data_IF_628896366252
#
_entry.id   IF_628896366252
#
_cell.length_a   1.000
_cell.length_b   1.000
_cell.length_c   1.000
_cell.angle_alpha   90.00
_cell.angle_beta   90.00
_cell.angle_gamma   90.00
#
_symmetry.space_group_name_H-M   'P 1'
#
loop_
_entity.id
_entity.type
_entity.pdbx_description
1 polymer ?
#
# COMPACT_ATOMS: atom_id res chain seq x y z
N UNK A 1 33.26 -15.18 6.75
CA UNK A 1 32.56 -16.05 6.49
C UNK A 1 30.97 -15.33 6.45
N UNK A 2 30.64 -15.43 5.51
CA UNK A 2 29.07 -14.74 5.26
C UNK A 2 28.41 -15.70 5.32
N UNK A 3 27.26 -15.39 6.39
CA UNK A 3 26.71 -16.00 6.57
C UNK A 3 25.30 -15.91 5.95
N UNK A 4 24.88 -16.89 5.37
CA UNK A 4 23.90 -16.99 4.12
C UNK A 4 22.70 -16.93 4.99
N UNK A 5 21.67 -15.73 5.29
CA UNK A 5 20.83 -15.41 6.23
C UNK A 5 18.97 -16.52 5.08
N UNK A 6 18.47 -16.83 5.63
CA UNK A 6 17.17 -17.18 4.84
C UNK A 6 17.06 -16.54 3.73
N UNK A 7 16.42 -16.84 2.21
CA UNK A 7 16.24 -16.24 1.05
C UNK A 7 17.24 -15.38 0.39
N UNK A 8 18.53 -16.16 0.64
CA UNK A 8 19.34 -15.57 0.02
C UNK A 8 20.52 -16.41 -0.87
N UNK A 9 21.10 -16.32 -1.79
CA UNK A 9 21.79 -17.15 -2.82
C UNK A 9 20.83 -17.61 -4.16
N UNK A 10 21.21 -18.41 -4.59
CA UNK A 10 20.99 -18.48 -6.06
C UNK A 10 19.97 -19.75 -6.16
N UNK A 11 18.59 -19.54 -6.45
CA UNK A 11 17.57 -20.27 -6.58
C UNK A 11 17.36 -20.38 -8.16
N UNK A 12 16.24 -21.04 -8.42
CA UNK A 12 15.58 -21.67 -9.72
C UNK A 12 15.62 -20.85 -10.37
N UNK A 13 15.39 -19.04 -10.66
CA UNK A 13 15.11 -18.59 -11.96
C UNK A 13 16.71 -17.73 -11.83
N UNK A 14 18.05 -18.15 -11.44
CA UNK A 14 18.83 -18.06 -11.94
C UNK A 14 19.96 -18.80 -13.12
N UNK A 15 19.38 -20.18 -12.75
CA UNK A 15 19.52 -20.93 -13.48
C UNK A 15 18.41 -21.15 -14.76
N UNK A 16 17.17 -21.43 -14.49
CA UNK A 16 16.39 -21.68 -15.38
C UNK A 16 15.67 -19.99 -15.48
N UNK A 17 15.84 -19.14 -16.15
CA UNK A 17 15.66 -17.18 -16.19
C UNK A 17 14.13 -17.43 -16.83
N UNK A 18 13.74 -18.11 -18.00
CA UNK A 18 12.81 -18.18 -18.62
C UNK A 18 11.85 -19.58 -18.58
N UNK A 19 12.20 -20.08 -17.46
CA UNK A 19 10.86 -21.39 -17.10
C UNK A 19 9.42 -20.87 -16.69
N UNK A 20 8.77 -21.46 -16.97
CA UNK A 20 7.04 -20.71 -16.68
C UNK A 20 6.77 -20.56 -15.14
N UNK A 21 6.61 -19.93 -15.05
CA UNK A 21 6.15 -18.72 -13.34
C UNK A 21 4.87 -19.29 -12.88
N UNK A 22 4.63 -20.18 -12.06
CA UNK A 22 3.54 -19.96 -11.48
C UNK A 22 3.26 -18.92 -10.25
N UNK A 23 3.96 -18.23 -9.81
CA UNK A 23 3.57 -17.52 -8.49
C UNK A 23 2.38 -16.36 -8.63
N UNK A 24 2.44 -16.22 -9.78
CA UNK A 24 0.86 -15.00 -9.71
C UNK A 24 -0.04 -15.82 -9.50
N UNK A 25 -0.30 -17.03 -9.35
CA UNK A 25 -1.71 -17.74 -9.10
C UNK A 25 -1.59 -17.93 -7.72
N UNK A 26 -0.65 -17.80 -6.95
CA UNK A 26 -0.67 -17.86 -5.41
C UNK A 26 -0.20 -16.43 -4.65
N UNK A 27 -0.52 -15.40 -5.36
CA UNK A 27 -0.94 -13.51 -4.67
C UNK A 27 -1.57 -13.86 -3.67
N UNK A 28 -1.89 -12.46 -2.52
CA UNK A 28 -2.38 -12.74 -1.85
C UNK A 28 -3.75 -13.69 -1.47
N UNK A 29 -2.73 -14.65 -0.62
CA UNK A 29 -2.95 -15.86 0.06
C UNK A 29 -3.23 -15.42 1.74
N UNK A 30 -4.31 -15.69 2.14
CA UNK A 30 -5.01 -15.77 3.31
C UNK A 30 -3.76 -15.72 4.54
N UNK A 31 -3.08 -16.33 4.26
CA UNK A 31 -1.55 -17.11 5.15
C UNK A 31 -1.24 -15.75 5.48
N UNK A 32 -1.03 -14.48 4.33
CA UNK A 32 -0.62 -13.29 4.22
C UNK A 32 -1.41 -12.19 4.73
N UNK A 33 -2.51 -12.44 4.68
CA UNK A 33 -3.88 -11.57 5.68
C UNK A 33 -3.64 -11.35 7.05
N UNK A 34 -3.30 -10.00 7.63
CA UNK A 34 -4.05 -10.24 9.04
C UNK A 34 -5.06 -9.95 9.62
N UNK A 35 -5.69 -9.63 9.03
CA UNK A 35 -7.13 -10.01 9.35
C UNK A 35 -7.68 -11.29 9.56
N UNK A 36 -8.91 -11.58 10.49
CA UNK A 36 -9.54 -12.55 10.61
C UNK A 36 -10.57 -12.71 9.57
N UNK A 37 -10.85 -14.15 9.39
CA UNK A 37 -10.79 -14.84 8.39
C UNK A 37 -12.42 -14.63 7.81
N UNK A 38 -13.85 -14.14 8.62
CA UNK A 38 -14.87 -13.80 8.74
C UNK A 38 -15.16 -11.84 8.47
N UNK A 39 -13.36 -10.99 8.43
CA UNK A 39 -13.83 -9.78 8.48
C UNK A 39 -14.46 -9.85 6.55
N UNK A 40 -15.02 -8.69 6.76
CA UNK A 40 -15.89 -8.10 6.06
C UNK A 40 -15.75 -6.48 5.84
N UNK A 41 -14.74 -6.09 4.85
CA UNK A 41 -14.39 -4.33 4.84
C UNK A 41 -15.60 -3.36 4.40
N UNK A 42 -16.45 -4.01 3.83
CA UNK A 42 -17.44 -3.36 3.10
C UNK A 42 -18.26 -3.11 4.02
N UNK A 43 -19.11 -4.21 5.00
CA UNK A 43 -19.67 -3.97 6.59
C UNK A 43 -18.56 -2.78 7.28
N UNK A 44 -17.14 -3.14 7.17
CA UNK A 44 -16.99 -2.46 8.52
C UNK A 44 -17.12 -0.80 7.90
N UNK A 45 -17.31 -0.70 6.59
CA UNK A 45 -16.78 0.67 5.74
C UNK A 45 -18.07 1.62 6.31
N UNK A 46 -19.12 0.71 5.70
CA UNK A 46 -20.40 1.19 5.83
C UNK A 46 -20.87 1.83 7.57
N UNK A 47 -20.12 1.21 8.70
CA UNK A 47 -20.12 1.41 10.16
C UNK A 47 -18.99 2.63 10.66
N UNK A 48 -18.41 3.36 9.46
CA UNK A 48 -17.45 4.22 9.51
C UNK A 48 -18.58 5.58 10.07
N UNK A 49 -17.98 6.39 10.94
CA UNK A 49 -18.25 8.07 11.25
C UNK A 49 -17.31 8.65 10.13
N UNK A 50 -17.57 8.88 8.80
CA UNK A 50 -17.53 9.38 7.45
C UNK A 50 -17.21 10.94 7.62
N UNK A 51 -18.62 11.54 8.59
CA UNK A 51 -18.10 13.09 9.01
C UNK A 51 -16.75 13.23 9.78
N UNK A 52 -16.67 12.36 11.02
CA UNK A 52 -15.42 12.54 11.63
C UNK A 52 -14.44 12.21 10.97
N UNK A 53 -14.22 11.42 10.50
CA UNK A 53 -13.07 11.00 9.36
C UNK A 53 -12.90 12.20 8.55
N UNK A 54 -13.13 12.55 7.73
CA UNK A 54 -12.82 13.63 6.86
C UNK A 54 -12.66 15.19 7.70
N UNK A 55 -13.50 15.01 8.63
CA UNK A 55 -12.92 16.38 9.77
C UNK A 55 -11.61 16.26 10.38
N UNK A 56 -11.32 15.41 10.55
CA UNK A 56 -9.78 14.38 11.13
C UNK A 56 -9.20 14.80 9.49
N UNK A 57 -9.23 14.73 8.55
CA UNK A 57 -8.21 14.93 7.50
C UNK A 57 -8.08 16.33 7.12
N UNK A 58 -9.43 16.70 7.38
CA UNK A 58 -9.07 18.47 7.35
C UNK A 58 -7.98 19.13 8.38
N UNK A 59 -8.35 18.94 9.93
CA UNK A 59 -7.85 19.22 10.74
C UNK A 59 -6.30 18.74 10.50
N UNK A 60 -5.69 17.65 10.44
CA UNK A 60 -4.56 17.06 10.23
C UNK A 60 -3.67 18.13 8.84
N UNK A 61 -4.09 18.38 7.80
CA UNK A 61 -3.78 19.22 6.53
C UNK A 61 -2.92 20.68 7.18
N UNK A 62 -3.71 21.14 8.31
CA UNK A 62 -2.91 22.00 9.14
C UNK A 62 -2.01 22.15 10.02
N UNK A 63 -1.67 20.69 10.66
CA UNK A 63 -1.10 20.28 11.76
C UNK A 63 0.26 19.75 11.14
N UNK A 64 1.14 20.96 11.27
CA UNK A 64 2.72 20.73 10.80
C UNK A 64 3.57 19.99 11.66
N UNK A 65 4.33 18.75 11.25
CA UNK A 65 5.11 17.92 11.68
C UNK A 65 6.50 18.41 11.63
N UNK A 66 6.76 18.55 12.74
CA UNK A 66 8.82 18.74 12.76
C UNK A 66 9.45 18.34 12.12
N UNK A 67 9.30 16.88 11.57
CA UNK A 67 9.83 15.77 10.68
C UNK A 67 9.76 15.79 9.10
N UNK A 68 8.71 16.51 8.76
CA UNK A 68 8.37 16.49 7.82
C UNK A 68 7.10 18.05 7.51
N UNK A 69 7.90 19.21 7.62
CA UNK A 69 7.36 20.44 7.87
C UNK A 69 6.22 20.98 6.53
N UNK A 70 5.15 21.51 7.09
CA UNK A 70 3.89 21.62 5.85
C UNK A 70 4.50 22.82 5.24
N UNK A 71 4.78 22.90 3.91
CA UNK A 71 4.98 23.99 2.73
C UNK A 71 3.70 24.84 2.88
N UNK A 72 4.02 26.24 3.53
CA UNK A 72 3.12 27.06 3.45
C UNK A 72 1.76 26.58 4.49
N UNK A 73 2.44 25.99 5.87
CA UNK A 73 1.43 25.60 6.91
C UNK A 73 0.22 24.46 6.55
N UNK A 74 0.23 24.02 5.18
CA UNK A 74 -0.91 23.83 4.82
C UNK A 74 -0.10 22.08 3.66
N UNK A 75 -0.48 20.75 4.51
CA UNK A 75 -0.25 19.57 3.35
C UNK A 75 -1.27 19.17 1.99
N UNK A 76 -2.45 19.72 2.14
CA UNK A 76 -3.32 19.89 1.10
C UNK A 76 -2.63 19.83 -0.52
N UNK A 77 -1.68 20.81 -0.90
CA UNK A 77 -0.96 20.39 -1.99
C UNK A 77 -0.16 19.09 -2.11
N UNK A 78 0.51 18.83 -0.62
CA UNK A 78 1.25 17.42 -0.91
C UNK A 78 -0.15 16.43 -0.78
N UNK A 79 -1.20 16.22 -0.46
CA UNK A 79 -1.87 15.44 -0.38
C UNK A 79 -2.54 15.21 -1.84
N UNK A 80 -2.96 16.11 -2.41
CA UNK A 80 -3.63 16.02 -4.13
C UNK A 80 -2.36 15.51 -4.36
N UNK A 81 -1.25 16.10 -4.55
CA UNK A 81 0.00 14.84 -5.69
C UNK A 81 -0.17 13.35 -4.80
N UNK A 82 -0.05 13.20 -3.66
CA UNK A 82 0.02 11.87 -3.38
C UNK A 82 -1.47 11.05 -3.76
N UNK A 83 -2.15 11.53 -4.14
CA UNK A 83 -3.42 10.62 -4.18
C UNK A 83 -3.76 10.69 -6.43
N UNK A 84 -3.01 12.28 -6.43
CA UNK A 84 -3.10 12.07 -8.05
C UNK A 84 -2.16 10.75 -8.56
N UNK A 85 -0.78 10.52 -7.59
CA UNK A 85 0.42 9.67 -8.08
C UNK A 85 -0.23 8.53 -7.78
N UNK A 86 -1.29 7.89 -6.85
CA UNK A 86 -1.95 6.94 -6.24
C UNK A 86 -2.52 6.39 -7.64
N UNK A 87 -3.27 7.14 -8.31
CA UNK A 87 -4.18 6.84 -9.53
C UNK A 87 -3.60 7.01 -10.66
N UNK A 88 -2.93 7.50 -11.02
CA UNK A 88 -2.15 7.31 -12.41
C UNK A 88 -1.33 6.33 -12.62
N UNK A 89 -0.92 5.09 -11.63
CA UNK A 89 -0.34 3.91 -12.31
C UNK A 89 -1.47 3.27 -12.84
N UNK A 90 -2.67 3.53 -13.32
CA UNK A 90 -3.41 3.31 -13.95
C UNK A 90 -3.15 2.91 -15.63
N UNK A 91 -3.59 1.73 -16.26
CA UNK A 91 -3.26 1.42 -17.26
C UNK A 91 -4.24 0.90 -18.29
N UNK A 92 -5.10 1.65 -19.45
CA UNK A 92 -6.12 0.95 -20.03
C UNK A 92 -6.09 -0.39 -20.96
N UNK A 93 -4.29 -0.93 -20.59
CA UNK A 93 -4.58 -1.84 -21.54
C UNK A 93 -4.74 -3.77 -20.74
N UNK A 94 -4.16 -3.40 -19.54
CA UNK A 94 -4.37 -4.17 -18.30
C UNK A 94 -5.21 -4.37 -17.18
N UNK A 95 -5.52 -2.65 -16.92
CA UNK A 95 -6.06 -2.47 -15.70
C UNK A 95 -5.17 -1.73 -14.79
#
# INVERSE_FOLDING_TARGET
MQKKGAGTGTGNRDWWPNQLKLNILRQHSALSNPMDGGFDYAKAFQSLDYEALKKDIMALMTDSQPWWPADYGHYGPFFIRMAWHSAGTYRIHDG
#
